data_IF_244825117788
#
_entry.id   IF_244825117788
#
_cell.length_a   1.000
_cell.length_b   1.000
_cell.length_c   1.000
_cell.angle_alpha   90.00
_cell.angle_beta   90.00
_cell.angle_gamma   90.00
#
_symmetry.space_group_name_H-M   'P 1'
#
loop_
_entity.id
_entity.type
_entity.pdbx_description
1 polymer ?
#
# COMPACT_ATOMS: atom_id res chain seq x y z
N UNK A 1 3.59 0.76 -7.82
CA UNK A 1 3.30 1.40 -8.77
C UNK A 1 4.18 2.69 -9.17
N UNK A 2 4.16 3.50 -10.53
CA UNK A 2 5.12 4.29 -10.68
C UNK A 2 4.20 5.48 -10.25
N UNK A 3 4.85 6.67 -9.60
CA UNK A 3 4.03 8.38 -9.65
C UNK A 3 4.66 9.06 -9.87
N UNK A 4 4.13 10.17 -10.28
CA UNK A 4 5.12 11.54 -10.70
C UNK A 4 5.00 12.55 -9.29
N UNK A 5 5.62 13.27 -9.77
CA UNK A 5 6.14 14.32 -9.20
C UNK A 5 4.78 15.23 -8.70
N UNK A 6 4.07 15.58 -7.60
CA UNK A 6 2.72 15.97 -7.48
C UNK A 6 1.53 15.72 -7.73
N UNK A 7 1.76 14.23 -8.15
CA UNK A 7 0.15 13.19 -8.03
C UNK A 7 -0.04 12.51 -6.72
N UNK A 8 -1.30 13.34 -6.45
CA UNK A 8 -1.96 12.60 -5.74
C UNK A 8 -1.92 11.22 -5.10
N UNK A 9 -1.35 10.52 -4.03
CA UNK A 9 -0.93 9.34 -3.82
C UNK A 9 -2.56 8.87 -3.10
N UNK A 10 -3.33 9.57 -2.30
CA UNK A 10 -4.86 9.58 -1.74
C UNK A 10 -5.61 10.75 -1.23
N UNK A 11 -6.79 10.69 -1.17
CA UNK A 11 -7.68 11.46 -0.56
C UNK A 11 -8.25 10.86 0.67
N UNK A 12 -7.83 11.64 1.45
CA UNK A 12 -8.40 11.86 3.40
C UNK A 12 -9.74 12.55 3.26
N UNK A 13 -10.98 11.33 3.74
CA UNK A 13 -12.00 11.75 4.21
C UNK A 13 -11.75 11.25 5.83
N UNK A 14 -12.03 12.74 6.94
CA UNK A 14 -12.09 12.66 8.48
C UNK A 14 -12.61 13.51 8.66
N UNK A 15 -13.33 13.11 9.91
CA UNK A 15 -14.12 14.41 10.43
C UNK A 15 -13.87 15.58 11.76
N UNK A 16 -12.58 14.74 12.39
CA UNK A 16 -11.74 15.71 13.00
C UNK A 16 -10.83 16.87 12.59
N UNK A 17 -11.34 17.84 12.25
CA UNK A 17 -10.57 18.51 11.44
C UNK A 17 -8.87 18.95 12.91
N UNK A 18 -9.39 18.99 13.99
CA UNK A 18 -8.28 19.46 14.54
C UNK A 18 -7.15 18.81 14.58
N UNK A 19 -7.47 16.81 14.10
CA UNK A 19 -6.03 15.88 13.92
C UNK A 19 -5.93 15.62 12.45
N UNK A 20 -6.89 16.15 11.48
CA UNK A 20 -6.27 16.18 9.95
C UNK A 20 -4.62 16.07 9.67
N UNK A 21 -4.35 16.83 10.06
CA UNK A 21 -3.06 17.32 9.87
C UNK A 21 -2.21 16.20 10.28
N UNK A 22 -2.34 15.36 11.60
CA UNK A 22 -1.35 14.52 12.19
C UNK A 22 -1.62 13.22 11.54
N UNK A 23 -3.19 13.13 10.84
CA UNK A 23 -3.54 11.88 10.45
C UNK A 23 -3.00 11.69 9.12
N UNK A 24 -2.68 13.13 8.47
CA UNK A 24 -2.43 13.17 7.05
C UNK A 24 -0.73 12.19 7.34
N UNK A 25 -0.01 12.97 8.06
CA UNK A 25 1.64 13.14 8.43
C UNK A 25 1.87 11.39 8.23
N UNK A 26 0.86 10.62 9.56
CA UNK A 26 1.35 9.44 9.92
C UNK A 26 0.72 8.54 8.47
N UNK A 27 -0.29 8.90 7.98
CA UNK A 27 -0.28 8.00 6.18
C UNK A 27 0.27 8.11 5.39
N UNK A 28 0.93 9.51 5.11
CA UNK A 28 2.10 9.90 4.55
C UNK A 28 3.66 8.51 4.87
N UNK A 29 3.44 8.82 6.49
CA UNK A 29 4.50 8.03 6.28
C UNK A 29 4.21 6.57 6.48
N UNK A 30 3.23 6.00 6.13
CA UNK A 30 3.04 4.53 5.73
C UNK A 30 3.63 4.39 3.76
N UNK A 31 3.73 5.19 3.47
CA UNK A 31 4.22 5.27 2.17
C UNK A 31 5.82 4.90 1.91
N UNK A 32 6.67 3.72 1.19
CA UNK A 32 7.57 4.02 0.74
C UNK A 32 7.92 3.97 -0.71
N UNK A 33 8.93 5.68 -1.45
CA UNK A 33 8.85 5.80 -2.17
C UNK A 33 10.36 6.02 -2.46
N UNK A 34 10.70 5.06 -3.90
CA UNK A 34 11.94 4.47 -4.55
C UNK A 34 11.85 4.33 -5.61
N UNK A 35 12.79 4.72 -6.38
CA UNK A 35 13.79 4.88 -7.70
C UNK A 35 13.12 3.32 -7.97
N UNK A 36 13.25 2.47 -7.54
CA UNK A 36 13.27 1.22 -8.26
C UNK A 36 11.56 0.23 -8.73
N UNK A 37 11.94 0.15 -9.39
CA UNK A 37 10.28 -0.91 -9.27
C UNK A 37 10.09 -2.38 -8.52
N UNK A 38 9.05 -1.60 -7.99
CA UNK A 38 8.60 -2.63 -6.60
C UNK A 38 8.63 -4.15 -7.51
N UNK A 39 9.29 -5.02 -6.63
CA UNK A 39 8.27 -6.43 -7.02
C UNK A 39 7.42 -6.96 -6.83
N UNK A 40 6.48 -6.79 -7.85
CA UNK A 40 4.64 -7.23 -7.32
C UNK A 40 4.42 -8.73 -6.99
N UNK A 41 4.63 -8.97 -5.97
CA UNK A 41 4.32 -10.13 -5.33
C UNK A 41 2.91 -10.72 -5.56
N UNK A 42 2.60 -11.98 -5.75
CA UNK A 42 1.29 -12.18 -5.89
C UNK A 42 0.09 -11.86 -4.85
N UNK A 43 -1.12 -11.68 -5.57
CA UNK A 43 -2.06 -11.71 -4.27
C UNK A 43 -2.50 -12.96 -3.42
N UNK A 44 -2.30 -13.89 -3.42
CA UNK A 44 -2.76 -15.22 -3.08
C UNK A 44 -1.06 -15.98 -3.15
N UNK A 45 -0.03 -16.04 -2.23
CA UNK A 45 1.35 -16.66 -2.23
C UNK A 45 0.88 -18.03 -2.51
N UNK A 46 0.24 -19.07 -1.77
CA UNK A 46 -0.82 -20.02 -1.65
C UNK A 46 -1.57 -20.34 -0.95
N UNK A 47 -2.05 -21.85 -1.30
CA UNK A 47 -3.56 -22.53 -1.03
C UNK A 47 -2.65 -23.80 -0.02
N UNK A 48 -3.21 -23.75 1.20
CA UNK A 48 -3.74 -25.00 1.83
C UNK A 48 -4.54 -25.55 1.88
N UNK A 49 -4.42 -26.95 1.60
CA UNK A 49 -5.91 -27.85 1.73
C UNK A 49 -5.33 -29.03 2.31
N UNK A 50 -6.82 -30.14 1.93
CA UNK A 50 -6.25 -31.57 2.21
C UNK A 50 -5.84 -32.10 1.15
N UNK A 51 -5.56 -31.52 -0.54
CA UNK A 51 -4.71 -32.25 -1.44
C UNK A 51 -3.22 -31.71 -1.37
N UNK A 52 -2.72 -30.78 -0.57
CA UNK A 52 -1.37 -30.38 -0.35
C UNK A 52 -1.54 -28.60 -0.60
N UNK A 53 -0.10 -28.33 -0.74
CA UNK A 53 0.14 -26.95 -0.52
C UNK A 53 0.34 -26.74 -2.01
N UNK A 54 -0.03 -25.31 -2.53
CA UNK A 54 -0.15 -25.16 -4.01
C UNK A 54 0.43 -23.59 -3.67
N UNK A 55 1.51 -23.26 -4.46
CA UNK A 55 2.07 -22.13 -4.17
C UNK A 55 2.02 -21.38 -5.76
N UNK A 56 1.38 -20.12 -6.08
CA UNK A 56 1.38 -19.20 -6.81
C UNK A 56 2.62 -18.24 -7.18
N UNK A 57 3.23 -18.31 -8.14
CA UNK A 57 4.89 -17.92 -8.53
C UNK A 57 3.99 -16.62 -9.20
#
# INVERSE_FOLDING_TARGET
SKVKINEDLAEVFYNDSGKLKEVKKKLFSSFVIEDKKPHKLPLILATISKEGVKEWK
#
